data_IF_657786448837
#
_entry.id   IF_657786448837
#
_cell.length_a   1.000
_cell.length_b   1.000
_cell.length_c   1.000
_cell.angle_alpha   90.00
_cell.angle_beta   90.00
_cell.angle_gamma   90.00
#
_symmetry.space_group_name_H-M   'P 1'
#
loop_
_entity.id
_entity.type
_entity.pdbx_description
1 polymer ?
#
# COMPACT_ATOMS: atom_id res chain seq x y z
N UNK A 1 -14.73 -14.76 5.81
CA UNK A 1 -13.95 -13.57 5.33
C UNK A 1 -12.74 -13.47 4.57
N UNK A 2 -11.74 -13.91 5.05
CA UNK A 2 -10.79 -13.85 4.44
C UNK A 2 -10.69 -14.82 3.43
N UNK A 3 -11.43 -15.70 2.78
CA UNK A 3 -11.26 -16.51 1.67
C UNK A 3 -12.28 -15.74 0.34
N UNK A 4 -13.38 -15.63 0.63
CA UNK A 4 -13.95 -15.22 -0.04
C UNK A 4 -14.95 -13.46 0.09
N UNK A 5 -14.36 -12.76 0.71
CA UNK A 5 -14.94 -11.05 1.24
C UNK A 5 -16.72 -11.14 1.63
N UNK A 6 -17.22 -11.98 0.48
CA UNK A 6 -18.73 -11.68 0.70
C UNK A 6 -19.40 -12.78 1.20
N UNK A 7 -20.70 -12.53 1.62
CA UNK A 7 -21.93 -13.76 2.19
C UNK A 7 -21.12 -13.99 3.69
N UNK A 8 -20.90 -13.08 4.60
CA UNK A 8 -20.34 -13.51 5.72
C UNK A 8 -21.87 -14.13 6.53
N UNK A 9 -22.74 -12.82 6.29
CA UNK A 9 -24.08 -12.87 7.00
C UNK A 9 -24.41 -14.32 6.53
N UNK A 10 -24.94 -14.52 5.53
CA UNK A 10 -25.41 -15.55 4.84
C UNK A 10 -24.73 -17.14 5.26
N UNK A 11 -23.33 -16.89 5.44
CA UNK A 11 -22.71 -18.71 6.09
C UNK A 11 -23.65 -18.84 7.81
N UNK A 12 -23.64 -17.56 8.11
CA UNK A 12 -24.44 -17.62 10.02
C UNK A 12 -25.31 -17.88 9.50
N UNK A 13 -26.26 -17.50 8.82
CA UNK A 13 -27.82 -17.33 8.95
C UNK A 13 -28.42 -19.55 8.63
N UNK A 14 -27.20 -19.86 7.39
CA UNK A 14 -27.73 -21.04 6.91
C UNK A 14 -26.92 -22.10 8.16
N UNK A 15 -25.87 -21.62 8.79
CA UNK A 15 -24.86 -22.16 10.01
C UNK A 15 -25.95 -22.46 11.19
N UNK A 16 -27.13 -21.39 11.96
CA UNK A 16 -27.70 -21.84 12.43
C UNK A 16 -29.25 -22.20 11.59
N UNK A 17 -29.71 -22.28 11.01
CA UNK A 17 -30.97 -22.79 10.16
C UNK A 17 -30.68 -24.31 10.50
N UNK A 18 -29.09 -24.64 9.72
CA UNK A 18 -28.85 -26.08 9.76
C UNK A 18 -28.98 -27.11 11.27
N UNK A 19 -28.54 -26.17 12.22
CA UNK A 19 -28.41 -26.66 13.38
C UNK A 19 -30.01 -26.74 14.00
N UNK A 20 -31.08 -25.91 13.60
CA UNK A 20 -32.38 -25.98 14.27
C UNK A 20 -33.02 -26.97 13.59
N UNK A 21 -32.76 -27.39 12.25
CA UNK A 21 -33.25 -28.86 11.61
C UNK A 21 -32.82 -29.99 11.95
N UNK A 22 -31.25 -29.92 12.35
CA UNK A 22 -30.48 -30.72 13.39
C UNK A 22 -31.43 -31.51 15.01
N UNK A 23 -31.67 -30.17 15.61
CA UNK A 23 -32.96 -30.13 16.56
C UNK A 23 -33.96 -31.05 16.29
N UNK A 24 -34.55 -30.81 15.16
CA UNK A 24 -35.83 -31.27 15.01
C UNK A 24 -35.55 -32.60 14.63
N UNK A 25 -34.92 -33.26 13.98
CA UNK A 25 -33.98 -34.67 13.83
C UNK A 25 -33.84 -35.32 14.64
N UNK A 26 -32.98 -34.41 15.45
CA UNK A 26 -32.75 -35.28 17.44
C UNK A 26 -34.05 -35.32 17.83
N UNK A 27 -34.85 -34.56 18.38
CA UNK A 27 -36.51 -34.95 18.48
C UNK A 27 -37.16 -35.91 18.22
N UNK A 28 -36.72 -35.98 16.69
CA UNK A 28 -36.79 -37.25 16.09
C UNK A 28 -36.32 -38.98 16.50
N UNK A 29 -35.76 -38.53 17.43
CA UNK A 29 -34.72 -40.05 17.89
C UNK A 29 -33.79 -40.06 16.87
N UNK A 30 -32.90 -38.99 16.22
CA UNK A 30 -31.80 -39.14 14.76
C UNK A 30 -30.89 -39.21 15.70
N UNK A 31 -30.01 -40.15 15.87
CA UNK A 31 -28.57 -40.18 16.33
C UNK A 31 -27.62 -39.00 15.80
N UNK A 32 -26.84 -38.05 16.56
CA UNK A 32 -25.90 -37.06 16.13
C UNK A 32 -25.44 -37.58 14.66
N UNK A 33 -24.54 -38.51 14.72
CA UNK A 33 -23.62 -39.30 14.29
C UNK A 33 -24.10 -38.99 12.60
N UNK A 34 -25.43 -39.54 12.24
CA UNK A 34 -26.05 -39.99 11.09
C UNK A 34 -26.73 -38.76 11.25
N UNK A 35 -27.10 -37.79 11.16
CA UNK A 35 -27.08 -36.46 11.06
C UNK A 35 -26.17 -35.74 10.20
N UNK A 36 -25.34 -36.13 11.42
CA UNK A 36 -23.33 -35.28 10.71
C UNK A 36 -23.08 -36.08 8.94
N UNK A 37 -22.96 -37.26 9.11
CA UNK A 37 -23.28 -37.91 7.89
C UNK A 37 -23.80 -37.67 6.72
N UNK A 38 -25.05 -37.47 6.79
CA UNK A 38 -25.95 -36.68 5.99
C UNK A 38 -25.78 -35.51 5.71
N UNK A 39 -25.65 -34.71 6.51
CA UNK A 39 -25.08 -33.35 6.12
C UNK A 39 -23.29 -33.08 5.45
N UNK A 40 -22.64 -33.81 5.46
CA UNK A 40 -21.50 -34.39 4.79
C UNK A 40 -21.62 -34.84 3.39
N UNK A 41 -22.77 -35.38 2.86
CA UNK A 41 -23.37 -36.03 1.82
C UNK A 41 -23.24 -34.68 0.75
N UNK A 42 -24.59 -34.01 2.12
CA UNK A 42 -25.23 -33.42 1.02
C UNK A 42 -24.19 -32.49 0.50
N UNK A 43 -23.27 -31.94 1.87
CA UNK A 43 -22.21 -31.39 1.10
C UNK A 43 -21.67 -31.27 -0.23
N UNK A 44 -20.83 -32.57 -0.36
CA UNK A 44 -20.40 -32.91 -1.71
C UNK A 44 -21.44 -33.05 -2.74
N UNK A 45 -22.87 -33.15 -2.38
CA UNK A 45 -23.65 -33.04 -3.47
C UNK A 45 -23.82 -31.56 -4.25
N UNK A 46 -23.74 -31.11 -3.11
CA UNK A 46 -24.56 -29.42 -2.87
C UNK A 46 -22.94 -28.18 -3.94
N UNK A 47 -21.92 -29.12 -3.67
CA UNK A 47 -20.70 -28.58 -4.42
C UNK A 47 -20.60 -29.00 -5.99
N UNK A 48 -20.59 -30.27 -6.02
CA UNK A 48 -21.17 -30.85 -7.42
C UNK A 48 -21.92 -29.98 -8.23
N UNK A 49 -23.60 -29.55 -7.48
CA UNK A 49 -24.71 -28.67 -8.44
C UNK A 49 -24.42 -27.68 -8.61
N UNK A 50 -23.41 -27.25 -7.85
CA UNK A 50 -22.64 -25.55 -7.77
C UNK A 50 -22.03 -25.05 -8.71
N UNK A 51 -21.28 -26.21 -8.92
CA UNK A 51 -20.32 -26.40 -10.30
C UNK A 51 -20.65 -26.66 -11.55
N UNK A 52 -21.76 -27.53 -11.46
CA UNK A 52 -22.57 -27.76 -13.05
C UNK A 52 -23.63 -26.25 -13.14
N UNK A 53 -23.82 -25.73 -12.38
CA UNK A 53 -24.75 -24.41 -12.63
C UNK A 53 -23.42 -23.34 -12.88
N UNK A 54 -22.92 -23.39 -12.66
CA UNK A 54 -21.95 -22.11 -12.96
C UNK A 54 -21.52 -21.84 -13.94
N UNK A 55 -21.54 -20.66 -14.01
CA UNK A 55 -21.36 -19.89 -15.29
C UNK A 55 -19.99 -19.44 -15.37
N UNK A 56 -19.68 -19.88 -16.61
CA UNK A 56 -17.85 -19.74 -16.35
C UNK A 56 -17.55 -18.23 -17.49
N UNK A 57 -17.28 -17.22 -16.65
CA UNK A 57 -17.03 -15.95 -17.30
C UNK A 57 -15.72 -15.67 -17.78
N UNK A 58 -15.64 -14.97 -18.53
CA UNK A 58 -14.13 -14.64 -19.11
C UNK A 58 -13.62 -13.51 -18.43
N UNK A 59 -12.08 -13.75 -17.75
CA UNK A 59 -11.84 -12.73 -16.96
C UNK A 59 -11.73 -11.47 -17.92
N UNK A 60 -11.68 -10.94 -18.96
CA UNK A 60 -11.74 -10.23 -19.55
C UNK A 60 -13.18 -9.27 -19.73
N UNK A 61 -14.06 -10.32 -19.38
CA UNK A 61 -15.56 -9.56 -19.28
C UNK A 61 -15.61 -8.37 -18.48
N UNK A 62 -15.21 -7.14 -19.22
CA UNK A 62 -15.64 -6.03 -17.63
C UNK A 62 -16.53 -5.99 -17.62
N UNK A 63 -18.31 -5.71 -18.42
CA UNK A 63 -19.50 -5.65 -18.19
C UNK A 63 -20.31 -6.61 -16.69
N UNK A 64 -19.66 -7.44 -17.30
CA UNK A 64 -20.13 -8.97 -15.83
C UNK A 64 -19.70 -8.66 -14.90
N UNK A 65 -18.38 -8.58 -14.87
CA UNK A 65 -17.57 -7.44 -13.54
C UNK A 65 -18.28 -6.77 -12.86
N UNK A 66 -18.42 -5.62 -13.77
CA UNK A 66 -18.81 -4.52 -12.91
C UNK A 66 -20.20 -4.84 -12.03
N UNK A 67 -21.47 -5.70 -13.07
CA UNK A 67 -22.67 -6.28 -12.55
C UNK A 67 -22.58 -7.02 -11.45
N UNK A 68 -21.36 -7.47 -11.21
CA UNK A 68 -21.31 -8.54 -10.01
C UNK A 68 -20.77 -7.73 -9.08
N UNK A 69 -19.95 -6.93 -8.96
CA UNK A 69 -19.40 -5.65 -7.98
C UNK A 69 -20.35 -5.05 -7.88
N UNK A 70 -21.55 -4.54 -8.61
CA UNK A 70 -22.37 -3.30 -8.09
C UNK A 70 -23.50 -4.76 -6.85
N UNK A 71 -23.50 -5.89 -7.16
CA UNK A 71 -24.31 -6.70 -6.47
C UNK A 71 -23.88 -6.51 -4.93
N UNK A 72 -22.67 -6.78 -5.21
CA UNK A 72 -22.11 -6.96 -3.28
C UNK A 72 -21.99 -5.71 -3.12
N UNK A 73 -22.03 -4.49 -3.78
CA UNK A 73 -22.43 -3.11 -3.42
C UNK A 73 -23.79 -2.66 -2.54
N UNK A 74 -25.04 -3.58 -3.38
CA UNK A 74 -26.03 -3.28 -2.88
C UNK A 74 -26.61 -3.09 -1.62
N UNK A 75 -26.18 -4.11 -0.50
CA UNK A 75 -26.53 -4.15 0.37
C UNK A 75 -26.10 -3.31 1.71
N UNK A 76 -24.87 -2.68 0.94
CA UNK A 76 -24.22 -1.64 1.84
C UNK A 76 -24.67 0.04 1.70
N UNK A 77 -24.37 0.61 2.68
CA UNK A 77 -24.64 2.57 2.68
C UNK A 77 -24.52 2.86 1.86
N UNK A 78 -23.41 2.66 0.38
CA UNK A 78 -22.81 3.29 -0.92
C UNK A 78 -23.50 2.80 -2.22
N UNK A 79 -25.02 1.99 -1.63
CA UNK A 79 -25.94 1.81 -2.88
C UNK A 79 -26.30 3.05 -3.74
N UNK A 80 -26.25 4.44 -3.61
CA UNK A 80 -26.09 4.92 -4.40
C UNK A 80 -25.44 5.80 -5.21
N UNK A 81 -24.51 5.17 -5.13
CA UNK A 81 -23.00 5.44 -5.58
C UNK A 81 -22.47 3.62 -5.98
N UNK A 82 -22.81 3.34 -6.08
CA UNK A 82 -22.28 1.96 -6.29
C UNK A 82 -21.30 1.88 -7.51
N UNK A 83 -22.06 2.31 -8.96
CA UNK A 83 -21.73 2.25 -10.53
C UNK A 83 -20.49 2.76 -10.06
N UNK A 84 -20.12 3.66 -9.46
CA UNK A 84 -18.45 4.95 -9.29
C UNK A 84 -17.97 3.56 -8.64
N UNK A 85 -17.98 3.10 -7.36
CA UNK A 85 -17.03 2.49 -6.49
C UNK A 85 -17.09 0.90 -7.41
N UNK A 86 -18.00 0.26 -8.30
CA UNK A 86 -17.83 -1.28 -9.21
C UNK A 86 -17.00 -0.69 -9.97
N UNK A 87 -16.57 0.28 -10.83
CA UNK A 87 -15.64 1.10 -11.75
C UNK A 87 -14.57 1.17 -11.38
N UNK A 88 -14.60 1.87 -10.04
CA UNK A 88 -13.05 1.97 -9.18
C UNK A 88 -12.55 0.58 -9.53
N UNK A 89 -13.09 -0.30 -8.59
CA UNK A 89 -12.88 -1.76 -8.10
C UNK A 89 -12.41 -2.55 -9.04
N UNK A 90 -13.19 -2.54 -10.14
CA UNK A 90 -13.12 -3.25 -11.57
C UNK A 90 -11.67 -3.05 -12.23
N UNK A 91 -11.51 -1.67 -12.06
CA UNK A 91 -10.31 -0.77 -12.57
C UNK A 91 -9.28 -1.50 -12.09
N UNK A 92 -9.44 -0.99 -10.82
CA UNK A 92 -8.10 -1.60 -10.05
C UNK A 92 -7.70 -2.79 -9.92
N UNK A 93 -8.39 -3.91 -9.96
CA UNK A 93 -8.47 -5.20 -9.84
C UNK A 93 -7.55 -6.21 -11.32
N UNK A 94 -8.17 -5.03 -11.89
CA UNK A 94 -7.49 -5.63 -13.82
C UNK A 94 -6.49 -5.19 -13.95
N UNK A 95 -6.08 -3.56 -12.94
CA UNK A 95 -4.47 -3.43 -13.12
C UNK A 95 -3.42 -4.30 -12.54
N UNK A 96 -3.22 -4.50 -11.55
CA UNK A 96 -3.21 -5.71 -10.42
C UNK A 96 -2.81 -7.02 -11.19
N UNK A 97 -3.32 -7.86 -11.74
CA UNK A 97 -3.20 -8.89 -12.92
C UNK A 97 -2.02 -9.45 -13.40
N UNK A 98 -1.65 -10.28 -12.67
CA UNK A 98 -0.18 -10.76 -13.27
C UNK A 98 -0.33 -12.23 -13.37
N UNK A 99 -0.36 -12.61 -15.10
CA UNK A 99 -0.51 -13.42 -15.16
C UNK A 99 1.44 -14.23 -15.03
N UNK A 100 1.05 -14.97 -13.87
CA UNK A 100 2.38 -16.24 -13.61
C UNK A 100 1.88 -17.72 -14.16
N UNK A 101 2.42 -17.80 -15.39
CA UNK A 101 1.97 -18.68 -15.99
C UNK A 101 0.72 -19.25 -16.65
N UNK A 102 -0.10 -19.90 -16.79
CA UNK A 102 -1.58 -20.51 -16.63
C UNK A 102 -2.47 -20.17 -15.48
N UNK A 103 -1.85 -19.41 -14.51
CA UNK A 103 -3.10 -19.08 -13.73
C UNK A 103 -2.92 -17.46 -12.91
N UNK A 104 -3.85 -16.56 -13.34
CA UNK A 104 -3.84 -15.00 -13.02
C UNK A 104 -3.91 -15.15 -11.15
N UNK A 105 -2.68 -14.11 -10.73
CA UNK A 105 -2.85 -14.51 -9.27
C UNK A 105 -3.06 -12.90 -9.45
N UNK A 106 -4.05 -12.31 -8.08
CA UNK A 106 -4.42 -11.47 -8.12
C UNK A 106 -4.04 -11.06 -6.21
N UNK A 107 -2.64 -10.23 -6.49
CA UNK A 107 -2.52 -9.73 -4.42
C UNK A 107 -3.12 -8.57 -4.41
N UNK A 108 -4.33 -8.45 -3.34
CA UNK A 108 -4.75 -7.57 -2.67
C UNK A 108 -4.21 -6.17 -2.24
N UNK A 109 -3.13 -6.85 -1.97
CA UNK A 109 -1.79 -5.94 -0.90
C UNK A 109 -1.07 -4.87 -1.98
N UNK A 110 -1.56 -5.07 -3.33
CA UNK A 110 -1.03 -3.88 -4.02
C UNK A 110 -1.76 -3.00 -4.36
N UNK A 111 -3.61 -3.09 -3.72
CA UNK A 111 -4.29 -2.43 -4.01
C UNK A 111 -3.84 -1.42 -2.41
N UNK A 112 -3.43 0.01 -2.82
CA UNK A 112 -3.70 0.64 -1.61
C UNK A 112 -5.07 1.72 -1.39
N UNK A 113 -5.59 1.80 -0.27
CA UNK A 113 -7.00 2.26 0.04
C UNK A 113 -6.19 3.41 1.59
N UNK A 114 -6.63 4.63 0.80
CA UNK A 114 -6.62 5.77 1.71
C UNK A 114 -7.68 6.05 1.62
N UNK A 115 -8.21 6.55 2.62
CA UNK A 115 -9.28 7.56 3.23
C UNK A 115 -9.15 9.01 3.56
N UNK A 116 -9.77 9.86 3.47
CA UNK A 116 -9.67 11.51 3.90
C UNK A 116 -10.89 11.60 3.54
N UNK A 117 -11.03 12.43 5.03
CA UNK A 117 -12.39 13.50 5.04
C UNK A 117 -12.28 14.61 4.39
N UNK A 118 -13.88 14.90 3.98
CA UNK A 118 -14.31 16.21 3.75
C UNK A 118 -14.52 16.60 2.18
N UNK A 119 -14.75 15.09 1.23
CA UNK A 119 -15.24 15.51 0.10
C UNK A 119 -16.60 14.33 0.04
N UNK A 120 -17.22 14.35 -0.44
CA UNK A 120 -18.22 13.55 -1.49
C UNK A 120 -17.90 12.34 -1.65
N UNK A 121 -18.73 11.46 -1.75
CA UNK A 121 -18.45 9.74 -2.01
C UNK A 121 -17.92 9.49 -3.59
N UNK A 122 -19.11 10.72 -4.13
CA UNK A 122 -18.26 10.68 -5.74
C UNK A 122 -16.89 11.24 -5.89
N UNK A 123 -16.54 11.81 -5.50
CA UNK A 123 -15.26 12.50 -5.55
C UNK A 123 -13.74 11.82 -5.12
N UNK A 124 -13.74 10.59 -4.79
CA UNK A 124 -13.09 9.29 -5.08
C UNK A 124 -12.57 8.63 -6.33
N UNK A 125 -11.65 9.24 -6.71
CA UNK A 125 -10.74 8.69 -7.75
C UNK A 125 -9.77 7.68 -7.59
N UNK A 126 -9.93 6.63 -8.51
CA UNK A 126 -8.51 5.31 -9.08
C UNK A 126 -7.89 6.36 -9.16
N UNK A 127 -6.27 6.28 -8.90
CA UNK A 127 -4.91 6.90 -8.24
C UNK A 127 -3.98 5.88 -9.54
N UNK A 128 -3.53 5.93 -10.44
CA UNK A 128 -2.76 4.85 -10.96
C UNK A 128 -1.39 4.68 -10.46
N UNK A 129 -1.03 4.86 -9.12
CA UNK A 129 0.26 5.02 -8.81
C UNK A 129 -0.24 4.79 -7.34
N UNK A 130 1.39 4.93 -6.31
CA UNK A 130 0.74 5.29 -4.88
C UNK A 130 0.89 6.39 -4.15
N UNK A 131 0.01 6.35 -2.85
CA UNK A 131 -0.32 7.73 -2.24
C UNK A 131 0.50 7.53 -0.72
N UNK A 132 1.33 8.45 -0.46
CA UNK A 132 1.73 8.46 0.79
C UNK A 132 1.28 9.39 1.66
N UNK A 133 0.63 9.45 2.81
CA UNK A 133 0.01 10.07 3.39
C UNK A 133 0.78 10.74 4.61
N UNK A 134 1.88 11.61 3.91
CA UNK A 134 2.84 12.36 4.54
C UNK A 134 3.39 14.09 3.08
N UNK A 135 3.26 15.38 4.43
CA UNK A 135 3.52 16.42 3.79
C UNK A 135 5.21 15.77 3.35
N UNK A 136 5.92 17.26 2.41
CA UNK A 136 7.18 17.07 2.06
C UNK A 136 7.53 17.95 3.06
N UNK A 137 8.70 17.48 3.36
CA UNK A 137 9.84 17.86 4.96
C UNK A 137 9.59 19.52 4.89
N UNK A 138 10.38 20.00 4.00
CA UNK A 138 10.79 21.34 4.15
C UNK A 138 9.68 22.51 2.59
N UNK A 139 9.61 23.43 3.20
CA UNK A 139 8.13 24.15 2.51
C UNK A 139 9.04 25.04 0.88
N UNK A 140 10.38 25.16 1.15
CA UNK A 140 11.33 25.25 0.04
C UNK A 140 11.50 24.30 -1.09
N UNK A 141 11.45 23.30 -0.86
CA UNK A 141 11.48 22.10 -1.83
C UNK A 141 10.08 22.28 -2.99
N UNK A 142 10.25 22.07 -4.24
CA UNK A 142 9.47 21.84 -5.40
C UNK A 142 8.15 20.81 -4.81
N UNK A 143 7.01 21.38 -4.79
CA UNK A 143 5.81 20.60 -4.48
C UNK A 143 5.36 19.92 -5.53
N UNK A 144 5.74 19.79 -7.15
CA UNK A 144 5.92 19.25 -8.13
C UNK A 144 7.33 18.99 -9.08
N UNK A 145 7.29 17.20 -9.16
CA UNK A 145 8.43 17.54 -10.08
C UNK A 145 7.54 16.32 -11.27
N UNK A 146 7.62 16.13 -12.38
CA UNK A 146 7.68 15.87 -13.67
C UNK A 146 9.18 14.80 -13.77
N UNK A 147 8.91 13.95 -14.68
CA UNK A 147 9.58 12.74 -14.55
C UNK A 147 10.88 12.42 -13.60
N UNK A 148 9.85 12.32 -12.63
CA UNK A 148 10.51 11.51 -10.92
C UNK A 148 11.59 10.40 -11.44
N UNK A 149 12.78 10.75 -11.17
CA UNK A 149 13.43 9.49 -10.20
C UNK A 149 13.85 9.53 -9.41
N UNK A 150 13.19 8.58 -8.60
CA UNK A 150 12.77 7.91 -6.94
C UNK A 150 13.93 7.50 -6.31
N UNK A 151 14.47 7.75 -5.31
CA UNK A 151 15.23 6.60 -4.46
C UNK A 151 14.40 6.51 -3.26
N UNK A 152 14.60 5.12 -2.75
CA UNK A 152 14.00 4.69 -1.41
C UNK A 152 14.86 4.21 -0.58
N UNK A 153 15.20 4.67 0.53
CA UNK A 153 15.86 5.07 1.73
C UNK A 153 15.22 4.25 2.80
N UNK A 154 16.34 3.31 3.41
CA UNK A 154 15.82 2.78 4.75
C UNK A 154 16.17 3.25 5.85
N UNK A 155 17.34 4.08 5.74
CA UNK A 155 18.21 4.77 6.81
C UNK A 155 17.54 6.13 6.75
N UNK A 156 18.17 6.63 7.61
CA UNK A 156 18.17 7.90 8.50
C UNK A 156 19.26 8.80 7.77
N UNK A 157 19.28 10.23 7.19
CA UNK A 157 19.76 11.01 7.06
C UNK A 157 19.55 11.75 8.15
N UNK A 158 20.63 11.10 9.36
CA UNK A 158 21.02 11.56 10.60
C UNK A 158 22.16 11.43 10.93
N UNK A 159 23.35 12.19 11.46
CA UNK A 159 24.54 12.24 12.21
C UNK A 159 24.19 10.40 12.96
N UNK A 160 24.80 9.07 12.40
CA UNK A 160 24.33 8.48 13.24
C UNK A 160 25.20 8.50 14.60
N UNK A 161 24.96 7.77 16.25
CA UNK A 161 25.48 7.89 16.89
C UNK A 161 26.53 6.15 16.46
N UNK A 162 27.68 6.18 17.46
CA UNK A 162 28.30 4.94 16.69
C UNK A 162 27.68 4.09 18.36
N UNK A 163 27.50 2.17 17.59
CA UNK A 163 26.92 1.52 18.46
C UNK A 163 27.82 1.64 19.84
N UNK A 164 29.07 1.56 19.86
CA UNK A 164 29.80 1.74 20.94
C UNK A 164 30.10 2.88 21.37
N UNK A 165 30.21 3.23 22.64
CA UNK A 165 30.41 4.51 23.70
C UNK A 165 31.42 5.31 23.24
N UNK A 166 31.44 6.16 22.49
CA UNK A 166 32.17 7.57 21.69
C UNK A 166 31.71 8.50 22.24
N UNK A 167 33.45 9.02 23.52
CA UNK A 167 33.23 10.05 23.67
C UNK A 167 33.88 11.39 22.88
N UNK A 168 33.32 12.70 22.10
CA UNK A 168 34.23 13.57 21.85
C UNK A 168 34.55 13.95 23.09
N UNK A 169 36.25 14.37 23.41
CA UNK A 169 36.74 15.00 24.37
C UNK A 169 37.54 16.76 23.51
N UNK A 170 36.59 17.48 23.91
CA UNK A 170 36.99 18.56 22.87
C UNK A 170 37.70 19.31 24.14
N UNK A 171 39.19 19.48 23.38
CA UNK A 171 40.35 20.22 24.59
C UNK A 171 40.40 21.67 24.19
N UNK A 172 40.23 22.09 23.04
CA UNK A 172 40.19 23.80 22.73
C UNK A 172 38.51 23.95 21.96
N UNK A 173 38.30 25.40 21.75
CA UNK A 173 37.26 25.75 21.06
C UNK A 173 37.51 25.74 20.14
N UNK A 174 38.45 25.61 19.24
CA UNK A 174 38.84 25.19 17.59
C UNK A 174 38.28 23.85 17.53
N UNK A 175 38.39 22.87 18.47
CA UNK A 175 38.00 21.56 17.81
C UNK A 175 36.15 21.52 17.74
N UNK A 176 35.60 22.70 18.52
CA UNK A 176 33.90 22.45 18.45
C UNK A 176 33.91 22.98 17.37
N UNK A 177 34.44 24.14 16.68
CA UNK A 177 34.06 24.41 15.24
C UNK A 177 34.25 23.96 14.09
N UNK A 178 35.64 22.66 14.04
CA UNK A 178 35.95 21.63 13.00
C UNK A 178 34.75 20.77 13.42
N UNK A 179 34.35 19.87 14.35
CA UNK A 179 33.54 18.85 14.65
C UNK A 179 32.23 19.28 14.09
N UNK A 180 31.46 20.68 14.35
CA UNK A 180 30.04 20.97 13.39
C UNK A 180 30.31 20.93 12.28
N UNK A 181 31.57 21.58 11.60
CA UNK A 181 31.64 21.80 10.14
C UNK A 181 31.92 19.83 9.73
N UNK A 182 32.54 19.00 10.23
CA UNK A 182 32.41 18.14 10.08
C UNK A 182 30.92 17.28 10.06
N UNK A 183 30.40 17.56 11.15
CA UNK A 183 28.96 16.78 10.88
C UNK A 183 28.11 17.17 9.43
N UNK A 184 28.23 18.74 9.50
CA UNK A 184 27.63 19.86 8.34
C UNK A 184 27.86 18.84 6.79
N UNK A 185 29.20 18.26 6.76
CA UNK A 185 30.26 18.15 5.82
C UNK A 185 29.69 16.29 5.34
N UNK A 186 29.25 15.77 6.48
CA UNK A 186 29.02 13.93 6.50
C UNK A 186 27.28 14.51 5.28
N UNK A 187 26.91 15.36 6.38
CA UNK A 187 25.42 15.37 5.90
C UNK A 187 25.21 15.47 4.51
N UNK A 188 26.52 16.91 3.57
CA UNK A 188 26.40 17.90 2.58
C UNK A 188 26.92 16.07 1.62
N UNK A 189 27.70 15.46 1.80
CA UNK A 189 28.51 14.29 1.04
C UNK A 189 27.29 13.38 1.11
N UNK A 190 26.63 12.97 1.57
CA UNK A 190 25.30 12.50 1.29
C UNK A 190 24.43 12.28 0.73
N UNK A 191 23.75 13.94 0.60
CA UNK A 191 23.24 14.71 -0.35
C UNK A 191 23.73 14.98 -1.83
N UNK A 192 25.00 15.26 -1.44
CA UNK A 192 25.62 15.08 -3.38
C UNK A 192 25.85 14.39 -4.10
N UNK A 193 25.69 13.07 -3.29
CA UNK A 193 25.62 11.75 -3.61
C UNK A 193 24.35 11.17 -4.48
N UNK A 194 23.71 11.74 -3.53
CA UNK A 194 21.96 11.64 -4.30
C UNK A 194 21.62 12.34 -5.71
N UNK A 195 22.29 13.53 -5.73
CA UNK A 195 22.42 14.24 -6.89
C UNK A 195 23.24 13.98 -8.18
N UNK A 196 24.18 13.72 -7.34
CA UNK A 196 24.92 13.25 -8.63
C UNK A 196 24.90 12.17 -9.24
N UNK A 197 23.83 11.22 -9.09
CA UNK A 197 23.21 10.07 -9.30
C UNK A 197 21.44 10.52 -9.95
N UNK A 198 21.78 12.12 -10.25
CA UNK A 198 20.53 12.42 -10.97
C UNK A 198 19.08 11.93 -10.12
N UNK A 199 18.97 12.13 -8.75
CA UNK A 199 17.23 11.82 -8.08
C UNK A 199 16.90 13.15 -7.70
N UNK A 200 15.63 13.14 -7.94
CA UNK A 200 14.87 14.46 -7.61
C UNK A 200 14.13 14.31 -6.78
N UNK A 201 13.63 13.01 -6.29
CA UNK A 201 12.70 12.85 -5.23
C UNK A 201 12.86 11.65 -4.42
N UNK A 202 13.01 11.73 -2.94
CA UNK A 202 13.86 10.89 -1.72
C UNK A 202 12.56 10.50 -0.85
N UNK A 203 12.22 8.92 -0.70
CA UNK A 203 11.82 9.06 0.75
C UNK A 203 12.59 7.94 1.31
N UNK A 204 12.32 8.53 2.60
CA UNK A 204 13.20 8.06 3.64
C UNK A 204 12.60 7.27 4.82
N UNK A 205 12.42 5.95 5.21
CA UNK A 205 11.61 5.41 6.18
C UNK A 205 11.92 6.24 7.57
N UNK A 206 13.34 6.42 7.83
CA UNK A 206 13.79 7.10 9.18
C UNK A 206 13.48 8.53 8.93
N UNK A 207 13.90 9.33 9.98
CA UNK A 207 14.20 10.90 9.70
C UNK A 207 15.02 11.23 9.16
N UNK A 208 14.94 12.69 8.95
CA UNK A 208 15.94 13.91 8.28
C UNK A 208 16.47 14.52 9.25
N UNK A 209 17.42 15.19 9.78
CA UNK A 209 18.25 16.18 10.16
C UNK A 209 17.81 17.73 9.66
N UNK A 210 17.36 18.15 10.03
CA UNK A 210 17.06 19.74 9.56
C UNK A 210 18.09 20.43 8.26
N UNK A 211 19.91 20.35 8.90
CA UNK A 211 20.76 20.64 8.40
C UNK A 211 20.49 19.75 6.66
N UNK A 212 20.29 18.36 6.41
CA UNK A 212 20.18 17.88 5.57
C UNK A 212 19.28 18.14 5.04
N UNK A 213 17.71 18.90 5.63
CA UNK A 213 16.69 19.10 4.42
C UNK A 213 17.03 20.52 3.90
N UNK A 214 17.41 21.07 4.84
CA UNK A 214 18.26 22.42 3.91
C UNK A 214 18.88 22.40 2.77
N UNK A 215 19.86 21.28 2.65
CA UNK A 215 21.20 20.85 1.81
C UNK A 215 20.19 20.40 0.58
N UNK A 216 19.03 19.28 0.90
CA UNK A 216 18.60 18.97 -0.47
C UNK A 216 17.10 20.11 -0.58
N UNK A 217 16.99 20.94 -0.05
CA UNK A 217 16.23 21.66 -0.68
C UNK A 217 16.71 22.71 -1.55
N UNK A 218 17.93 23.10 -1.14
CA UNK A 218 18.61 23.94 -2.10
C UNK A 218 19.39 23.08 -3.82
N UNK A 219 19.12 21.99 -3.32
CA UNK A 219 19.36 21.00 -4.61
C UNK A 219 17.58 20.65 -5.37
N UNK A 220 16.77 21.44 -4.89
CA UNK A 220 15.70 21.09 -5.24
C UNK A 220 15.15 19.18 -5.18
N UNK A 221 15.05 18.80 -4.08
CA UNK A 221 14.93 17.49 -4.18
C UNK A 221 14.18 17.27 -3.29
N UNK A 222 12.69 17.03 -3.88
CA UNK A 222 11.83 16.46 -2.82
C UNK A 222 12.11 15.51 -1.98
N UNK A 223 11.86 15.81 -0.68
CA UNK A 223 11.89 14.84 0.24
C UNK A 223 11.11 14.55 1.09
N UNK A 224 10.67 13.27 1.81
CA UNK A 224 9.90 12.85 2.46
C UNK A 224 10.12 12.24 3.88
N UNK A 225 9.97 12.04 4.99
CA UNK A 225 11.13 11.45 6.06
C UNK A 225 9.69 10.59 6.94
N UNK A 226 9.86 9.60 7.33
CA UNK A 226 9.30 8.71 8.01
C UNK A 226 8.06 8.19 7.26
N UNK A 227 7.92 7.56 6.55
CA UNK A 227 7.45 6.96 5.36
C UNK A 227 7.46 5.61 6.09
N UNK A 228 5.75 4.85 6.06
CA UNK A 228 5.90 3.31 6.38
C UNK A 228 6.67 2.33 5.85
N UNK A 229 7.16 1.50 6.57
CA UNK A 229 7.82 0.20 5.60
C UNK A 229 6.56 -0.23 4.56
N UNK A 230 5.57 -0.38 4.88
CA UNK A 230 4.59 -0.94 4.03
C UNK A 230 4.72 0.06 2.61
N UNK A 231 4.29 1.16 2.75
CA UNK A 231 3.94 2.05 1.46
C UNK A 231 5.98 1.74 0.76
N UNK A 232 6.46 2.20 1.44
CA UNK A 232 7.95 1.86 0.67
C UNK A 232 8.12 0.73 0.30
N UNK A 233 7.74 -0.58 0.62
CA UNK A 233 7.58 -1.58 -0.41
C UNK A 233 6.77 -1.68 -1.50
N UNK A 234 5.22 -0.82 -1.11
CA UNK A 234 4.39 -0.14 -2.74
C UNK A 234 5.13 0.08 -3.08
N UNK A 235 5.90 1.42 -3.24
CA UNK A 235 6.47 2.49 -3.66
C UNK A 235 7.22 1.47 -4.86
N UNK A 236 8.40 0.93 -3.49
CA UNK A 236 9.36 0.19 -4.90
C UNK A 236 8.74 -0.71 -5.62
N UNK A 237 7.70 -1.83 -5.55
CA UNK A 237 7.07 -2.04 -6.89
C UNK A 237 6.23 -1.55 -8.12
N UNK A 238 6.12 -0.21 -7.28
CA UNK A 238 5.19 0.65 -8.34
C UNK A 238 5.95 1.60 -9.44
N UNK A 239 7.35 1.68 -8.83
CA UNK A 239 8.35 2.79 -9.08
C UNK A 239 9.36 2.00 -9.81
N UNK A 240 9.39 0.09 -9.67
CA UNK A 240 10.68 0.03 -9.29
C UNK A 240 12.04 0.43 -9.26
N UNK A 241 11.52 0.72 -8.08
CA UNK A 241 12.74 1.47 -6.88
C UNK A 241 13.36 -0.17 -6.23
N UNK A 242 15.09 0.27 -6.57
CA UNK A 242 15.05 -0.82 -4.97
C UNK A 242 15.23 -0.23 -3.65
N UNK A 243 14.94 -0.74 -2.83
CA UNK A 243 15.46 -0.25 -1.41
C UNK A 243 16.43 -0.36 -0.59
N UNK A 244 17.08 0.40 -0.21
CA UNK A 244 18.53 0.75 0.09
C UNK A 244 19.13 1.24 1.06
N UNK A 245 19.72 0.55 1.97
CA UNK A 245 20.21 1.13 3.12
C UNK A 245 21.39 2.18 3.58
N UNK A 246 22.51 1.76 2.66
CA UNK A 246 23.63 2.90 2.30
C UNK A 246 23.69 3.84 1.51
N UNK A 247 23.42 5.02 1.96
CA UNK A 247 23.50 6.30 0.69
C UNK A 247 24.72 6.19 -0.15
N UNK A 248 25.84 4.99 0.06
CA UNK A 248 27.30 5.45 -0.26
C UNK A 248 27.50 4.58 -1.51
N UNK A 249 25.84 3.36 -1.90
CA UNK A 249 26.20 2.19 -2.38
C UNK A 249 25.03 2.28 -3.57
N UNK A 250 24.49 3.39 -3.48
CA UNK A 250 22.97 4.01 -4.45
C UNK A 250 23.64 3.62 -5.84
N UNK A 251 23.25 3.37 -6.97
CA UNK A 251 23.38 3.71 -8.13
C UNK A 251 21.96 4.26 -9.12
N UNK A 252 22.53 4.35 -10.37
CA UNK A 252 21.02 5.16 -10.84
C UNK A 252 20.43 3.53 -11.32
N UNK A 253 20.69 2.13 -11.09
CA UNK A 253 19.92 1.02 -11.34
C UNK A 253 18.80 1.28 -9.98
N UNK A 254 19.00 1.36 -8.96
CA UNK A 254 18.32 1.55 -8.26
C UNK A 254 16.99 2.63 -8.07
N UNK A 255 17.43 3.73 -9.08
CA UNK A 255 16.05 4.66 -8.65
C UNK A 255 14.85 4.34 -9.64
N UNK A 256 13.72 4.38 -9.04
CA UNK A 256 12.37 4.06 -9.64
C UNK A 256 12.19 5.67 -10.46
N UNK A 257 11.26 5.14 -11.58
CA UNK A 257 10.39 5.64 -12.35
C UNK A 257 9.34 6.76 -12.02
N UNK A 258 8.59 7.29 -12.23
CA UNK A 258 7.45 8.02 -11.80
C UNK A 258 7.33 8.60 -13.06
N UNK A 259 6.55 9.25 -13.88
CA UNK A 259 5.87 10.37 -14.54
C UNK A 259 5.89 11.50 -13.65
N UNK A 260 5.08 11.63 -12.57
CA UNK A 260 4.45 12.76 -11.88
C UNK A 260 4.54 12.36 -10.31
N UNK A 261 5.54 13.44 -9.49
CA UNK A 261 5.00 13.52 -8.32
C UNK A 261 4.69 14.63 -7.90
N UNK A 262 3.68 14.39 -7.02
CA UNK A 262 2.68 16.05 -6.34
C UNK A 262 2.66 15.66 -5.02
N UNK A 263 2.41 17.05 -4.65
CA UNK A 263 2.11 16.80 -2.95
C UNK A 263 0.53 17.53 -3.28
N UNK A 264 -0.46 16.82 -2.67
CA UNK A 264 -1.46 17.72 -2.99
C UNK A 264 -2.60 17.37 -2.18
N UNK A 265 -3.21 19.18 -1.73
CA UNK A 265 -3.84 19.34 -0.71
C UNK A 265 -5.36 18.45 -0.83
N UNK A 266 -6.17 17.35 0.05
CA UNK A 266 -7.15 16.93 -0.13
C UNK A 266 -8.21 17.65 1.18
N UNK A 267 -9.03 18.11 1.13
CA UNK A 267 -9.91 18.68 2.29
C UNK A 267 -9.58 19.58 3.05
N UNK A 268 -9.09 19.04 4.07
CA UNK A 268 -8.98 20.08 5.35
C UNK A 268 -7.15 19.69 5.61
N UNK A 269 -6.86 18.53 5.46
CA UNK A 269 -5.32 17.27 5.93
C UNK A 269 -4.59 18.40 4.91
N UNK A 270 -3.69 18.37 5.12
CA UNK A 270 -2.33 19.06 4.22
C UNK A 270 -1.36 17.61 3.72
#
# INVERSE_FOLDING_TARGET
>A
DDKVGDGTTTSVIIAGELLNLAQELMEQSVHPTIIFRGYRKALVKSKEILHELATKIDINDTDTLLKVAETSMNSKLISGVKNHFANIAVNAVTQIREKRGEKTMIDLDQIQVIKKEGKSLIDTSLIKGIIVDKEIVHPMMPKSVKDARIALISSSLEVEKTEFDAEIRIQTPDQITKFIEEEANMLKSRVTKLKDIGTNVVFCQKGIDDKAQNFLAQENIITIRRVKRSDMEKLARATHANLINNIFEITEADLGKAGKVEEKKIGDDN
#
